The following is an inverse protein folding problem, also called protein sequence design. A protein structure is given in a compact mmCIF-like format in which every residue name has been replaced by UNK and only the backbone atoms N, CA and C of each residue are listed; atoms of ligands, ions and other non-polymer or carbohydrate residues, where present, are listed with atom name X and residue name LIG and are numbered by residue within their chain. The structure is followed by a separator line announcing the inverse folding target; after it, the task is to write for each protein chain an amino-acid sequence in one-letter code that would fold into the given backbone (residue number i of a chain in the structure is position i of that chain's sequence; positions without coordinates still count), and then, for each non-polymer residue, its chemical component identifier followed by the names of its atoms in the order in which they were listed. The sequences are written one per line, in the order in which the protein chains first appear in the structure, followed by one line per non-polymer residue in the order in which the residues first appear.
data_IF_136146961610
#
_entry.id   IF_136146961610
#
_cell.length_a   1.000
_cell.length_b   1.000
_cell.length_c   1.000
_cell.angle_alpha   90.00
_cell.angle_beta   90.00
_cell.angle_gamma   90.00
#
_symmetry.space_group_name_H-M   'P 1'
#
loop_
_entity.id
_entity.type
_entity.pdbx_description
1 polymer ?
#
# COMPACT_ATOMS: atom_id res chain seq x y z
N UNK A 1 26.70 -6.94 -20.58
CA UNK A 1 25.77 -6.40 -19.59
C UNK A 1 25.78 -5.30 -19.69
N UNK A 2 24.49 -5.18 -19.77
CA UNK A 2 24.27 -3.54 -20.22
C UNK A 2 23.19 -3.36 -19.42
N UNK A 3 22.82 -2.37 -18.43
CA UNK A 3 22.03 -2.43 -17.59
C UNK A 3 20.76 -1.78 -18.45
N UNK A 4 19.69 -1.95 -18.39
CA UNK A 4 18.27 -1.46 -18.86
C UNK A 4 18.12 -1.06 -17.79
N UNK A 5 18.31 0.25 -16.99
CA UNK A 5 18.10 0.90 -16.11
C UNK A 5 16.09 1.97 -16.77
N UNK A 6 15.25 0.76 -17.02
CA UNK A 6 14.15 1.73 -18.06
C UNK A 6 13.03 0.35 -18.02
N UNK A 7 12.67 -0.25 -16.99
CA UNK A 7 10.60 -0.28 -16.74
C UNK A 7 10.16 -0.20 -15.41
N UNK A 8 11.15 0.28 -14.25
CA UNK A 8 10.22 1.34 -13.40
C UNK A 8 9.14 1.48 -14.12
N UNK A 9 7.99 1.36 -13.89
CA UNK A 9 6.62 1.74 -14.10
C UNK A 9 5.96 1.59 -15.42
N UNK A 10 5.37 0.62 -15.32
CA UNK A 10 3.76 0.44 -16.38
C UNK A 10 4.10 -0.40 -17.32
N UNK A 11 3.86 -1.72 -17.48
CA UNK A 11 3.70 -2.36 -18.86
C UNK A 11 2.49 -1.72 -19.55
N UNK A 12 2.81 -1.94 -21.09
CA UNK A 12 1.51 -1.06 -21.79
C UNK A 12 0.75 -1.78 -21.56
N UNK A 13 -0.37 -1.70 -21.15
CA UNK A 13 -1.70 -2.51 -20.96
C UNK A 13 -2.10 -2.78 -22.30
N UNK A 14 -2.39 -3.55 -23.28
CA UNK A 14 -3.11 -3.49 -24.57
C UNK A 14 -4.45 -3.44 -24.10
N UNK A 15 -4.77 -2.66 -25.31
CA UNK A 15 -6.17 -1.85 -25.50
C UNK A 15 -7.39 -3.08 -25.61
N UNK A 16 -7.20 -4.15 -24.91
CA UNK A 16 -8.86 -5.10 -24.88
C UNK A 16 -8.75 -5.75 -23.19
N UNK A 17 -8.42 -5.32 -22.81
CA UNK A 17 -8.89 -5.31 -20.77
C UNK A 17 -8.90 -4.39 -20.35
N UNK A 18 -10.38 -3.69 -20.25
CA UNK A 18 -10.85 -2.39 -19.82
C UNK A 18 -11.24 -3.32 -18.26
N UNK A 19 -10.21 -3.70 -17.74
CA UNK A 19 -10.23 -3.82 -16.36
C UNK A 19 -11.12 -2.96 -15.26
N UNK A 20 -12.21 -3.12 -15.13
CA UNK A 20 -13.17 -1.75 -13.96
C UNK A 20 -12.50 -1.26 -13.18
N UNK A 21 -12.33 -0.28 -13.15
CA UNK A 21 -11.28 1.02 -12.53
C UNK A 21 -11.92 0.68 -11.01
N UNK A 22 -12.86 -0.20 -10.82
CA UNK A 22 -13.62 -0.56 -8.83
C UNK A 22 -12.60 -1.50 -8.82
N UNK A 23 -11.93 -2.24 -9.17
CA UNK A 23 -11.12 -3.58 -8.50
C UNK A 23 -9.72 -3.50 -8.39
N UNK A 24 -9.09 -2.29 -8.81
CA UNK A 24 -7.86 -1.65 -8.47
C UNK A 24 -7.73 -0.65 -7.18
N UNK A 25 -9.33 -0.04 -7.07
CA UNK A 25 -9.17 1.08 -6.17
C UNK A 25 -9.65 0.18 -4.79
N UNK A 26 -9.12 0.78 -4.17
CA UNK A 26 -9.22 0.37 -2.35
C UNK A 26 -11.04 0.23 -2.06
N UNK A 27 -11.31 -0.88 -1.59
CA UNK A 27 -12.89 -0.85 -1.21
C UNK A 27 -12.77 -0.05 0.13
N UNK A 28 -13.54 1.17 -0.11
CA UNK A 28 -13.87 1.93 1.09
C UNK A 28 -14.68 1.56 2.45
N UNK A 29 -15.19 0.27 2.37
CA UNK A 29 -16.39 -0.42 2.90
C UNK A 29 -15.29 -0.30 4.42
N UNK A 30 -13.63 -1.34 3.85
CA UNK A 30 -13.17 -1.85 4.61
C UNK A 30 -12.34 -0.63 5.78
N UNK A 31 -12.57 0.75 5.52
CA UNK A 31 -12.25 1.51 6.25
C UNK A 31 -13.49 1.89 7.52
N UNK A 32 -14.83 2.06 6.70
CA UNK A 32 -16.18 1.84 7.62
C UNK A 32 -16.43 0.53 8.62
N UNK A 33 -15.67 -0.66 8.11
CA UNK A 33 -15.71 -1.95 9.11
C UNK A 33 -14.48 -2.14 9.99
N UNK A 34 -13.32 -0.67 9.98
CA UNK A 34 -12.32 -0.84 10.76
C UNK A 34 -11.32 -1.90 10.52
N UNK A 35 -11.85 -2.64 9.22
CA UNK A 35 -10.80 -3.67 8.50
C UNK A 35 -9.38 -3.13 8.36
N UNK A 36 -9.30 -1.71 7.59
CA UNK A 36 -7.85 -0.79 7.28
C UNK A 36 -8.20 0.36 8.62
N UNK A 37 -6.82 0.32 8.65
CA UNK A 37 -6.58 1.16 9.24
C UNK A 37 -6.05 2.55 8.81
N UNK A 38 -6.73 3.86 9.06
CA UNK A 38 -6.95 4.79 8.19
C UNK A 38 -5.40 5.80 8.21
N UNK A 39 -4.61 5.88 7.52
CA UNK A 39 -3.24 6.52 7.81
C UNK A 39 -3.26 7.89 6.68
N UNK A 40 -2.44 8.77 6.91
CA UNK A 40 -2.46 9.76 6.11
C UNK A 40 -0.42 9.86 5.69
N UNK A 41 -0.74 10.76 4.39
CA UNK A 41 0.64 10.95 3.77
C UNK A 41 1.34 12.26 4.50
N UNK A 42 2.17 11.81 5.01
CA UNK A 42 2.85 12.85 5.74
C UNK A 42 3.00 12.55 7.50
N UNK A 43 2.19 11.42 7.66
CA UNK A 43 1.80 10.80 8.97
C UNK A 43 2.97 10.79 9.21
N UNK A 44 3.64 10.50 10.38
CA UNK A 44 5.10 9.76 11.47
C UNK A 44 4.48 8.61 12.39
N UNK A 45 4.18 7.30 11.89
CA UNK A 45 4.10 6.25 12.52
C UNK A 45 5.10 5.67 13.73
N UNK A 46 4.84 5.58 14.56
CA UNK A 46 5.63 4.96 16.11
C UNK A 46 6.92 6.01 15.87
N UNK A 47 7.23 7.53 15.91
CA UNK A 47 7.80 8.65 16.23
C UNK A 47 8.86 8.27 15.38
N UNK A 48 9.14 7.43 13.68
CA UNK A 48 10.15 6.62 13.29
C UNK A 48 9.64 7.06 11.79
N UNK A 49 8.53 6.73 11.45
CA UNK A 49 8.46 6.00 9.97
C UNK A 49 7.33 7.31 9.68
N UNK A 50 7.72 8.41 8.63
CA UNK A 50 6.89 9.08 7.83
C UNK A 50 6.64 8.62 6.46
N UNK A 51 5.64 8.61 6.24
CA UNK A 51 4.13 8.15 5.09
C UNK A 51 4.66 8.86 3.95
N UNK A 52 5.10 8.13 2.77
CA UNK A 52 4.79 9.00 1.59
C UNK A 52 4.05 8.71 0.69
N UNK A 53 3.80 7.27 0.41
CA UNK A 53 2.88 6.88 -0.40
C UNK A 53 2.58 5.11 -0.32
N UNK A 54 1.29 5.29 -0.56
CA UNK A 54 0.30 3.62 -0.23
C UNK A 54 1.03 3.07 -1.60
N UNK A 55 1.23 1.84 -1.48
CA UNK A 55 1.69 0.95 -2.41
C UNK A 55 1.16 0.07 -3.08
N UNK A 56 -0.34 -0.28 -2.11
CA UNK A 56 -1.00 -1.31 -2.74
C UNK A 56 -2.21 -1.94 -1.13
N UNK A 57 -3.05 -2.46 -1.83
CA UNK A 57 -3.54 -3.10 -0.70
C UNK A 57 -3.97 -4.60 -1.23
N UNK A 58 -4.18 -5.61 -0.45
CA UNK A 58 -4.85 -6.80 -0.34
C UNK A 58 -6.29 -7.08 0.85
N UNK A 59 -6.27 -8.57 0.35
CA UNK A 59 -7.67 -8.97 1.61
C UNK A 59 -7.16 -8.98 3.41
N UNK A 60 -5.80 -8.42 3.41
CA UNK A 60 -5.37 -8.93 4.97
C UNK A 60 -5.06 -7.71 5.20
N UNK A 61 -4.10 -7.03 4.70
CA UNK A 61 -3.02 -5.49 5.20
C UNK A 61 -3.11 -4.46 3.72
N UNK A 62 -2.41 -3.37 4.39
CA UNK A 62 -2.34 -2.55 3.22
C UNK A 62 -0.69 -2.15 3.21
N UNK A 63 0.04 -2.02 2.53
CA UNK A 63 1.13 -1.82 2.34
C UNK A 63 1.66 -0.10 1.91
N UNK A 64 2.50 0.71 2.38
CA UNK A 64 3.13 1.86 2.58
C UNK A 64 4.20 1.79 2.43
N UNK A 65 4.49 2.47 1.13
CA UNK A 65 6.07 3.20 1.35
C UNK A 65 5.97 4.56 2.35
N UNK A 66 7.45 4.04 2.98
CA UNK A 66 8.01 5.20 4.50
C UNK A 66 9.07 5.58 4.41
N UNK A 67 9.74 6.67 4.68
CA UNK A 67 10.99 7.15 5.13
C UNK A 67 11.42 6.68 6.69
N UNK A 68 12.10 5.75 7.01
CA UNK A 68 12.41 5.56 8.28
C UNK A 68 13.50 6.73 8.34
N UNK A 69 13.04 7.78 9.42
CA UNK A 69 14.05 8.95 9.44
C UNK A 69 15.71 8.62 10.93
N UNK A 70 15.31 7.01 10.89
CA UNK A 70 16.49 6.90 12.31
C UNK A 70 17.78 6.00 11.53
N UNK A 71 17.25 5.31 10.43
CA UNK A 71 18.31 4.76 9.40
C UNK A 71 18.58 5.59 8.26
N UNK A 72 17.84 6.66 7.54
CA UNK A 72 17.18 7.89 6.24
C UNK A 72 17.27 6.56 5.41
N UNK A 73 15.98 5.83 5.63
CA UNK A 73 16.16 5.06 4.12
C UNK A 73 14.45 4.77 3.70
N UNK A 74 14.38 4.32 2.35
CA UNK A 74 12.98 4.33 2.09
C UNK A 74 12.41 3.04 2.51
N UNK A 75 11.62 2.64 3.02
CA UNK A 75 10.86 1.32 3.61
C UNK A 75 9.63 0.58 3.54
N UNK A 76 9.13 -0.59 3.04
CA UNK A 76 8.00 -0.71 2.75
C UNK A 76 7.41 -1.15 4.55
N UNK A 77 6.20 -0.24 4.84
CA UNK A 77 5.15 -0.83 5.55
C UNK A 77 4.37 -1.59 5.38
N UNK A 78 3.88 -2.89 6.28
CA UNK A 78 2.46 -4.02 5.96
C UNK A 78 1.38 -3.48 7.16
N UNK A 79 0.50 -2.95 6.63
CA UNK A 79 -0.59 -2.86 7.38
C UNK A 79 -1.34 -3.94 8.28
N UNK A 80 -1.58 -4.69 8.57
CA UNK A 80 -2.29 -5.45 8.85
C UNK A 80 -3.80 -5.25 9.54
N UNK A 81 -5.17 -6.15 8.74
CA UNK A 81 -5.62 -5.68 9.23
C UNK A 81 -6.39 -6.74 10.63
N UNK A 82 -6.81 -5.76 11.63
CA UNK A 82 -6.98 -6.32 12.98
C UNK A 82 -7.94 -7.84 12.28
N UNK A 83 -7.02 -8.95 12.88
CA UNK A 83 -8.14 -10.14 12.19
C UNK A 83 -9.09 -10.05 12.99
N UNK A 84 -10.44 -10.61 11.97
CA UNK A 84 -11.14 -11.80 12.74
C UNK A 84 -10.98 -12.73 13.29
N UNK A 85 -10.68 -12.54 14.78
CA UNK A 85 -10.30 -13.75 16.06
C UNK A 85 -12.04 -14.29 15.29
N UNK A 86 -12.01 -15.28 14.84
CA UNK A 86 -13.04 -15.88 14.61
C UNK A 86 -12.87 -16.83 16.21
N UNK A 87 -13.50 -16.69 16.84
CA UNK A 87 -14.01 -17.04 18.02
C UNK A 87 -15.04 -17.09 17.64
N UNK A 88 -15.50 -18.61 16.84
CA UNK A 88 -16.82 -19.66 17.06
C UNK A 88 -16.01 -21.29 16.95
#
# INVERSE_FOLDING_TARGET
VLLDCASVWGDFVGSDDEGDVEDASEPSERYDEGLYYPICIGEILIDRYRIEHKLGHGGFSTVWMAHDMFSDEDVALKILTPGHSAEQ
#
